data_IF_544202649906
#
_entry.id   IF_544202649906
#
_cell.length_a   1.000
_cell.length_b   1.000
_cell.length_c   1.000
_cell.angle_alpha   90.00
_cell.angle_beta   90.00
_cell.angle_gamma   90.00
#
_symmetry.space_group_name_H-M   'P 1'
#
loop_
_entity.id
_entity.type
_entity.pdbx_description
1 polymer ?
#
# COMPACT_ATOMS: atom_id res chain seq x y z
N UNK A 1 4.14 -14.21 12.96
CA UNK A 1 5.38 -14.00 12.05
C UNK A 1 4.89 -14.83 10.59
N UNK A 2 5.37 -14.13 9.42
CA UNK A 2 4.52 -14.45 7.88
C UNK A 2 5.61 -15.18 7.59
N UNK A 3 4.93 -17.13 7.41
CA UNK A 3 5.63 -17.34 6.32
C UNK A 3 6.51 -17.08 4.55
N UNK A 4 7.55 -17.69 4.51
CA UNK A 4 8.20 -17.78 3.40
C UNK A 4 7.06 -17.30 2.25
N UNK A 5 5.93 -18.22 1.96
CA UNK A 5 5.31 -18.76 0.34
C UNK A 5 4.20 -18.04 0.61
N UNK A 6 3.99 -16.92 1.83
CA UNK A 6 2.68 -15.92 2.40
C UNK A 6 3.45 -14.63 1.72
N UNK A 7 4.73 -14.43 1.95
CA UNK A 7 5.58 -13.33 1.53
C UNK A 7 5.48 -13.13 0.26
N UNK A 8 5.96 -14.33 -0.50
CA UNK A 8 6.27 -14.06 -1.59
C UNK A 8 5.06 -13.97 -2.09
N UNK A 9 3.45 -14.30 -1.62
CA UNK A 9 2.21 -13.98 -2.35
C UNK A 9 2.09 -12.83 -2.42
N UNK A 10 2.78 -12.26 -1.66
CA UNK A 10 2.34 -10.21 -0.91
C UNK A 10 3.68 -9.45 -1.82
N UNK A 11 4.71 -10.04 -2.30
CA UNK A 11 5.84 -9.56 -3.14
C UNK A 11 4.89 -9.48 -4.42
N UNK A 12 4.51 -10.59 -5.04
CA UNK A 12 3.91 -10.71 -6.16
C UNK A 12 2.48 -10.27 -6.63
N UNK A 13 1.95 -9.37 -5.19
CA UNK A 13 0.68 -8.80 -5.24
C UNK A 13 0.87 -7.52 -5.23
N UNK A 14 1.98 -7.15 -4.51
CA UNK A 14 2.38 -5.55 -4.35
C UNK A 14 2.77 -5.77 -5.79
N UNK A 15 3.47 -5.98 -6.57
CA UNK A 15 4.79 -5.56 -7.54
C UNK A 15 3.37 -5.29 -9.30
N UNK A 16 2.49 -6.66 -8.84
CA UNK A 16 1.59 -6.12 -9.70
C UNK A 16 0.26 -4.74 -10.05
N UNK A 17 0.56 -4.32 -8.43
CA UNK A 17 0.21 -3.46 -8.01
C UNK A 17 0.98 -2.22 -8.32
N UNK A 18 2.26 -1.88 -8.49
CA UNK A 18 3.23 -1.17 -8.61
C UNK A 18 3.54 -0.77 -10.34
N UNK A 19 3.41 -1.96 -10.97
CA UNK A 19 3.62 -1.77 -12.10
C UNK A 19 2.40 -1.05 -12.98
N UNK A 20 1.14 -1.26 -12.76
CA UNK A 20 -0.10 -0.69 -12.98
C UNK A 20 -0.22 1.05 -12.84
N UNK A 21 0.47 1.27 -12.18
CA UNK A 21 1.02 2.55 -11.19
C UNK A 21 2.23 3.61 -11.36
N UNK A 22 3.17 2.67 -11.53
CA UNK A 22 4.27 3.16 -11.57
C UNK A 22 4.87 4.76 -12.38
N UNK A 23 3.96 4.65 -13.92
CA UNK A 23 4.12 5.13 -14.56
C UNK A 23 3.14 6.47 -14.76
N UNK A 24 2.55 6.40 -13.53
CA UNK A 24 1.89 7.69 -12.67
C UNK A 24 2.45 8.41 -11.68
N UNK A 25 3.48 8.18 -11.28
CA UNK A 25 4.59 8.70 -10.54
C UNK A 25 5.63 9.11 -11.06
N UNK A 26 6.23 10.09 -10.31
CA UNK A 26 7.23 10.85 -11.06
C UNK A 26 9.10 9.71 -10.74
N UNK A 27 9.33 10.19 -11.34
CA UNK A 27 10.86 9.77 -11.84
C UNK A 27 11.72 9.34 -10.12
N UNK A 28 11.69 10.37 -9.32
CA UNK A 28 12.38 10.22 -8.28
C UNK A 28 11.44 8.89 -7.63
N UNK A 29 10.16 8.95 -6.94
CA UNK A 29 9.04 7.73 -6.32
C UNK A 29 9.28 6.97 -7.00
N UNK A 30 9.73 6.57 -8.21
CA UNK A 30 9.61 5.67 -8.97
C UNK A 30 11.23 4.76 -8.65
N UNK A 31 12.00 5.81 -8.65
CA UNK A 31 13.71 4.97 -8.17
C UNK A 31 13.81 4.71 -6.82
N UNK A 32 13.21 5.38 -5.63
CA UNK A 32 13.21 4.79 -4.72
C UNK A 32 12.48 3.76 -3.91
N UNK A 33 11.22 3.60 -4.94
CA UNK A 33 10.47 2.57 -4.85
C UNK A 33 11.11 1.04 -5.13
N UNK A 34 11.78 1.22 -6.58
CA UNK A 34 12.53 0.55 -7.06
C UNK A 34 13.46 -0.32 -6.34
N UNK A 35 14.67 0.99 -6.16
CA UNK A 35 15.37 0.50 -5.35
C UNK A 35 15.04 -0.47 -4.13
N UNK A 36 13.83 -0.07 -2.84
CA UNK A 36 13.76 -1.27 -1.56
C UNK A 36 13.18 -2.40 -2.31
N UNK A 37 12.52 -2.58 -3.45
CA UNK A 37 12.35 -3.57 -4.38
C UNK A 37 13.81 -4.33 -4.79
N UNK A 38 14.39 -3.90 -5.22
CA UNK A 38 15.98 -4.62 -5.49
C UNK A 38 16.72 -5.29 -4.24
N UNK A 39 16.33 -4.98 -3.20
CA UNK A 39 17.09 -5.50 -1.85
C UNK A 39 15.87 -6.28 -1.35
N UNK A 40 14.87 -6.85 -2.04
CA UNK A 40 13.76 -7.26 -1.37
C UNK A 40 13.11 -6.89 0.19
N UNK A 41 13.21 -5.53 -0.04
CA UNK A 41 12.38 -5.03 1.58
C UNK A 41 11.19 -4.69 1.01
N UNK A 42 10.32 -5.46 0.61
CA UNK A 42 8.65 -5.31 0.36
C UNK A 42 8.06 -4.04 1.08
N UNK A 43 8.03 -4.18 2.77
CA UNK A 43 7.56 -3.06 4.09
C UNK A 43 7.64 -1.91 3.06
N UNK A 44 9.04 -1.67 3.09
CA UNK A 44 9.63 -0.31 2.68
C UNK A 44 9.38 0.34 0.83
N UNK A 45 9.31 0.02 0.33
CA UNK A 45 8.59 -0.38 -1.26
C UNK A 45 7.27 0.14 -0.76
N UNK A 46 6.41 -0.69 -0.35
CA UNK A 46 4.84 -0.14 -0.33
C UNK A 46 4.43 0.71 0.72
N UNK A 47 4.93 1.29 1.44
CA UNK A 47 4.93 2.52 2.85
C UNK A 47 5.48 3.48 1.43
N UNK A 48 6.80 3.67 1.04
CA UNK A 48 7.15 4.70 0.09
C UNK A 48 6.16 4.82 -1.16
N UNK A 49 5.59 3.44 -1.83
CA UNK A 49 4.47 3.98 -2.58
C UNK A 49 3.15 4.65 -2.27
N UNK A 50 2.85 4.10 -0.75
CA UNK A 50 1.48 4.60 -0.62
C UNK A 50 2.02 6.19 -0.03
N UNK A 51 2.82 6.35 0.38
CA UNK A 51 3.36 8.32 0.50
C UNK A 51 3.37 8.93 -0.60
N UNK A 52 3.86 8.12 -2.09
CA UNK A 52 4.33 9.20 -3.34
C UNK A 52 2.68 9.02 -4.03
N UNK A 53 1.98 8.14 -3.48
CA UNK A 53 0.62 7.88 -3.87
C UNK A 53 -0.16 9.48 -3.88
N UNK A 54 0.32 9.55 -2.31
CA UNK A 54 -0.42 10.94 -1.15
C UNK A 54 -0.01 12.19 -1.85
N UNK A 55 1.42 11.90 -1.86
CA UNK A 55 2.41 13.40 -2.06
C UNK A 55 1.93 13.79 -3.90
N UNK A 56 1.91 12.98 -4.21
CA UNK A 56 1.83 13.11 -5.85
C UNK A 56 -0.05 13.64 -6.59
N UNK A 57 -0.91 13.44 -5.52
CA UNK A 57 -2.31 12.93 -5.34
C UNK A 57 -2.60 12.28 -6.37
N UNK A 58 -2.68 10.79 -6.66
CA UNK A 58 -2.57 10.21 -7.84
C UNK A 58 -4.03 9.03 -7.28
N UNK A 59 -4.72 8.95 -8.13
CA UNK A 59 -5.98 8.82 -7.80
C UNK A 59 -6.46 7.09 -7.95
N UNK A 60 -6.48 6.31 -7.41
CA UNK A 60 -6.66 4.86 -7.41
C UNK A 60 -8.20 4.73 -7.35
N UNK A 61 -8.76 3.43 -7.80
CA UNK A 61 -9.73 2.88 -7.41
C UNK A 61 -9.95 2.25 -6.22
N UNK A 62 -11.78 2.25 -6.21
CA UNK A 62 -11.63 1.48 -4.37
C UNK A 62 -11.54 0.58 -4.38
N UNK A 63 -10.96 -0.83 -5.60
CA UNK A 63 -10.49 -2.10 -5.21
C UNK A 63 -9.28 -1.82 -4.92
N UNK A 64 -8.61 -1.17 -5.66
CA UNK A 64 -7.04 -0.88 -5.15
C UNK A 64 -6.29 -0.33 -4.28
N UNK A 65 -7.43 0.56 -3.97
CA UNK A 65 -6.99 1.06 -2.26
C UNK A 65 -6.97 0.05 -1.36
N UNK A 66 -8.09 -1.06 -1.25
CA UNK A 66 -8.44 -2.25 -0.68
C UNK A 66 -7.13 -3.26 -0.45
N UNK A 67 -6.79 -3.15 -2.06
CA UNK A 67 -5.93 -4.34 -1.93
C UNK A 67 -4.36 -3.65 -1.73
N UNK A 68 -4.34 -2.56 -1.62
CA UNK A 68 -3.53 -2.16 -0.95
C UNK A 68 -3.21 -1.98 0.58
N UNK A 69 -4.41 -1.13 1.15
CA UNK A 69 -4.30 -1.61 2.70
C UNK A 69 -4.64 -3.33 3.23
N UNK A 70 -4.82 -4.24 2.39
CA UNK A 70 -4.99 -5.50 2.48
C UNK A 70 -3.37 -6.24 2.76
N UNK A 71 -2.49 -5.39 1.78
CA UNK A 71 -0.93 -5.51 1.65
C UNK A 71 -0.56 -4.73 2.71
N UNK A 72 -0.39 -4.10 2.83
CA UNK A 72 -0.27 -3.12 4.01
C UNK A 72 -0.24 -3.87 5.60
N UNK A 73 -1.04 -4.26 5.72
CA UNK A 73 -1.67 -5.46 6.62
C UNK A 73 -1.50 -6.39 6.84
N UNK A 74 -1.14 -7.20 5.78
CA UNK A 74 -0.31 -8.43 5.24
C UNK A 74 0.93 -8.69 5.39
N UNK A 75 1.80 -7.25 5.46
CA UNK A 75 3.55 -7.11 5.06
C UNK A 75 3.41 -6.16 6.92
N UNK A 76 2.27 -6.71 7.64
CA UNK A 76 2.96 -6.10 9.31
C UNK A 76 3.67 -4.55 8.77
N UNK A 77 2.86 -3.61 8.08
CA UNK A 77 3.52 -2.42 8.80
C UNK A 77 2.97 -1.72 9.81
N UNK A 78 3.11 -2.33 11.16
CA UNK A 78 3.12 -2.22 12.11
C UNK A 78 3.99 -0.57 13.05
N UNK A 79 3.69 -0.34 13.60
CA UNK A 79 4.62 1.04 13.95
C UNK A 79 5.66 1.00 14.12
N UNK A 80 6.66 0.01 14.45
CA UNK A 80 8.09 -0.55 14.60
C UNK A 80 8.98 -0.81 12.95
N UNK A 81 8.11 -1.16 12.59
CA UNK A 81 8.43 -2.08 10.66
C UNK A 81 8.05 -0.48 9.72
N UNK A 82 7.56 0.73 10.10
CA UNK A 82 7.22 1.90 9.23
C UNK A 82 8.15 2.28 9.39
N UNK A 83 8.86 3.51 8.71
CA UNK A 83 10.15 4.51 8.68
C UNK A 83 9.01 6.26 8.89
N UNK A 84 8.47 6.03 8.71
CA UNK A 84 7.13 6.78 9.44
C UNK A 84 6.31 6.76 10.13
N UNK A 85 6.45 7.05 11.78
CA UNK A 85 5.50 7.25 12.53
C UNK A 85 3.97 7.51 12.42
N UNK A 86 3.84 8.56 11.79
CA UNK A 86 2.73 9.25 11.20
C UNK A 86 1.89 8.42 9.86
N UNK A 87 2.62 6.94 9.24
CA UNK A 87 2.06 7.17 8.02
C UNK A 87 0.79 6.34 8.06
N UNK A 88 0.22 5.74 9.39
CA UNK A 88 -0.89 5.29 8.96
C UNK A 88 -2.47 6.32 9.11
N UNK A 89 -1.67 7.70 9.91
CA UNK A 89 -2.91 8.88 10.01
C UNK A 89 -2.74 9.15 8.42
N UNK A 90 -1.58 9.23 7.75
CA UNK A 90 -1.24 9.99 5.99
C UNK A 90 -2.18 9.05 4.98
N UNK A 91 -2.14 7.55 5.52
CA UNK A 91 -2.52 6.27 4.76
C UNK A 91 -4.03 6.25 4.80
N UNK A 92 -4.59 6.57 6.27
CA UNK A 92 -6.23 6.54 6.47
C UNK A 92 -7.04 7.37 5.04
N UNK A 93 -6.11 8.58 4.60
CA UNK A 93 -6.67 9.37 3.30
C UNK A 93 -6.76 8.84 2.19
N UNK A 94 -6.25 7.80 2.21
CA UNK A 94 -5.65 7.16 1.00
C UNK A 94 -6.86 5.61 0.70
N UNK A 95 -6.78 5.52 1.70
CA UNK A 95 -7.78 4.09 2.15
C UNK A 95 -9.40 4.67 2.57
N UNK A 96 -9.93 6.10 2.76
CA UNK A 96 -10.91 6.49 3.35
C UNK A 96 -12.12 5.61 2.52
N UNK A 97 -12.03 5.70 1.31
CA UNK A 97 -12.81 4.86 0.78
C UNK A 97 -13.45 3.54 0.40
N UNK A 98 -12.18 2.53 0.74
CA UNK A 98 -11.76 1.32 1.47
C UNK A 98 -12.73 0.78 2.15
N UNK A 99 -12.94 0.99 3.22
CA UNK A 99 -14.03 0.94 4.24
C UNK A 99 -15.57 1.37 4.47
N UNK A 100 -15.81 1.47 3.35
CA UNK A 100 -17.80 1.72 3.05
C UNK A 100 -18.09 0.28 2.61
N UNK A 101 -17.94 -0.69 3.16
CA UNK A 101 -19.43 -1.90 3.09
C UNK A 101 -19.16 -2.57 4.78
N UNK A 102 -19.95 -1.65 4.97
CA UNK A 102 -21.19 -2.60 6.25
C UNK A 102 -22.37 -1.59 6.81
N UNK A 103 -23.31 -0.55 5.90
CA UNK A 103 -24.35 -0.39 6.92
C UNK A 103 -25.92 -1.50 6.20
N UNK A 104 -26.18 -2.38 7.23
CA UNK A 104 -27.28 -2.95 7.30
C UNK A 104 -28.00 -1.59 7.87
N UNK A 105 -29.41 -1.09 6.78
CA UNK A 105 -30.02 -0.74 6.99
C UNK A 105 -31.01 -1.49 7.77
N UNK A 106 -31.89 -0.60 8.97
CA UNK A 106 -32.81 -1.39 10.22
C UNK A 106 -34.05 -1.52 9.14
N UNK A 107 -34.42 -3.00 8.74
CA UNK A 107 -35.88 -2.98 8.19
C UNK A 107 -36.94 -2.63 9.24
N UNK A 108 -37.85 -1.20 8.74
CA UNK A 108 -38.85 -0.75 9.48
C UNK A 108 -40.05 -2.08 9.56
#
# INVERSE_FOLDING_TARGET
>A
MMNETEYQRVDARFRRVFDRYAAQLSEESQTNICHFLEVAEIEMACESFVLSLLEEEIQLSVDVKRELLDLALGLQLDRESVFRSDFWQLASTAFASASTSTRRLPLS
#
